data_IF_239290229739
#
_entry.id   IF_239290229739
#
_cell.length_a   1.000
_cell.length_b   1.000
_cell.length_c   1.000
_cell.angle_alpha   90.00
_cell.angle_beta   90.00
_cell.angle_gamma   90.00
#
_symmetry.space_group_name_H-M   'P 1'
#
loop_
_entity.id
_entity.type
_entity.pdbx_description
1 polymer ?
#
# COMPACT_ATOMS: atom_id res chain seq x y z
N UNK A 1 7.06 27.26 29.18
CA UNK A 1 8.06 26.95 28.51
C UNK A 1 8.50 25.75 27.34
N UNK A 2 7.10 25.05 26.44
CA UNK A 2 7.70 23.97 25.72
C UNK A 2 8.73 24.50 24.92
N UNK A 3 9.63 23.02 25.37
CA UNK A 3 10.95 22.66 24.24
C UNK A 3 10.75 22.71 22.87
N UNK A 4 11.03 23.49 22.16
CA UNK A 4 11.00 24.32 20.61
C UNK A 4 11.49 23.08 19.92
N UNK A 5 12.68 22.17 20.51
CA UNK A 5 13.75 21.41 19.86
C UNK A 5 13.36 20.18 20.36
N UNK A 6 12.51 20.15 21.22
CA UNK A 6 12.29 18.78 21.54
C UNK A 6 10.59 18.04 20.84
N UNK A 7 9.84 19.63 19.86
CA UNK A 7 9.06 19.46 19.10
C UNK A 7 9.69 18.99 17.78
N UNK A 8 10.59 19.69 17.75
CA UNK A 8 11.09 19.65 16.03
C UNK A 8 11.77 17.95 15.89
N UNK A 9 12.52 17.20 16.80
CA UNK A 9 13.06 16.14 17.07
C UNK A 9 12.36 15.22 16.87
N UNK A 10 11.30 15.36 17.40
CA UNK A 10 10.08 14.31 17.63
C UNK A 10 8.96 14.24 16.24
N UNK A 11 8.50 15.37 15.32
CA UNK A 11 8.48 15.40 14.13
C UNK A 11 9.50 14.87 13.36
N UNK A 12 10.52 14.97 13.35
CA UNK A 12 12.05 14.53 12.11
C UNK A 12 11.86 12.96 12.56
N UNK A 13 11.39 12.58 13.52
CA UNK A 13 11.75 11.15 14.03
C UNK A 13 10.43 10.24 13.88
N UNK A 14 9.28 11.04 13.65
CA UNK A 14 7.76 10.66 13.32
C UNK A 14 7.82 10.66 11.74
N UNK A 15 8.42 11.43 10.89
CA UNK A 15 8.37 11.54 9.11
C UNK A 15 9.50 10.15 8.55
N UNK A 16 10.83 10.48 9.36
CA UNK A 16 11.44 8.94 9.31
C UNK A 16 10.63 7.72 9.74
N UNK A 17 9.76 7.52 10.62
CA UNK A 17 8.96 6.35 11.40
C UNK A 17 7.95 5.75 10.02
N UNK A 18 7.41 6.83 9.55
CA UNK A 18 6.21 6.89 8.71
C UNK A 18 6.63 6.85 7.80
N UNK A 19 7.71 7.10 6.84
CA UNK A 19 8.23 6.46 5.39
C UNK A 19 8.83 4.77 5.73
N UNK A 20 9.46 4.27 6.83
CA UNK A 20 9.83 2.83 6.64
C UNK A 20 8.84 2.18 6.94
N UNK A 21 7.94 2.45 7.74
CA UNK A 21 6.83 1.84 8.29
C UNK A 21 5.91 1.55 6.87
N UNK A 22 5.90 2.84 5.83
CA UNK A 22 5.01 2.55 4.48
C UNK A 22 5.96 1.44 4.14
N UNK A 23 6.88 1.55 3.89
CA UNK A 23 8.28 0.78 3.34
C UNK A 23 7.37 -0.67 3.61
N UNK A 24 8.01 -0.78 4.97
CA UNK A 24 6.96 -2.38 5.45
C UNK A 24 5.98 -3.00 4.93
N UNK A 25 5.34 -2.03 5.54
CA UNK A 25 3.82 -2.42 4.80
C UNK A 25 3.32 -2.75 3.46
N UNK A 26 4.19 -2.04 2.54
CA UNK A 26 4.13 -2.08 1.01
C UNK A 26 5.00 -3.22 0.56
N UNK A 27 6.05 -3.98 1.19
CA UNK A 27 6.74 -4.79 1.16
C UNK A 27 6.22 -5.96 1.79
N UNK A 28 5.64 -6.29 2.94
CA UNK A 28 4.65 -6.81 3.67
C UNK A 28 3.40 -7.66 2.70
N UNK A 29 2.59 -6.41 2.17
CA UNK A 29 1.78 -6.63 1.55
C UNK A 29 1.98 -7.66 0.01
N UNK A 30 2.99 -6.67 -0.36
CA UNK A 30 3.28 -7.56 -1.71
C UNK A 30 3.65 -9.06 -1.82
N UNK A 31 4.85 -8.83 -0.77
CA UNK A 31 5.29 -10.35 -0.38
C UNK A 31 4.02 -11.68 -0.11
N UNK A 32 2.92 -10.68 0.63
CA UNK A 32 1.71 -11.59 1.12
C UNK A 32 0.98 -12.21 -0.12
N UNK A 33 0.95 -11.48 -1.36
CA UNK A 33 0.25 -11.98 -2.39
C UNK A 33 1.18 -13.17 -2.78
N UNK A 34 2.60 -13.36 -2.98
CA UNK A 34 3.22 -14.55 -3.36
C UNK A 34 2.49 -15.28 -2.55
N UNK A 35 2.73 -15.70 -1.27
CA UNK A 35 2.52 -16.52 -0.12
C UNK A 35 1.13 -17.27 -0.03
N UNK A 36 0.10 -16.01 -0.39
CA UNK A 36 -1.46 -16.88 -0.22
C UNK A 36 -1.16 -18.04 -1.58
N UNK A 37 -0.90 -17.83 -2.76
CA UNK A 37 -1.45 -18.19 -3.38
C UNK A 37 -0.47 -19.81 -3.48
N UNK A 38 0.93 -19.42 -2.82
CA UNK A 38 1.69 -21.31 -2.92
C UNK A 38 0.31 -21.93 -2.15
N UNK A 39 -0.18 -21.31 -1.27
CA UNK A 39 -1.51 -22.11 0.01
C UNK A 39 -2.56 -22.74 -0.92
N UNK A 40 -3.04 -22.08 -1.75
CA UNK A 40 -3.80 -22.15 -2.95
C UNK A 40 -3.47 -23.56 -4.35
N UNK A 41 -2.61 -23.56 -4.42
CA UNK A 41 -1.75 -24.08 -5.48
C UNK A 41 -1.37 -25.40 -5.44
N UNK A 42 -0.70 -25.28 -3.58
CA UNK A 42 -0.83 -27.34 -3.06
C UNK A 42 -2.41 -27.85 -2.51
N UNK A 43 -3.12 -26.94 -3.30
CA UNK A 43 -5.26 -27.68 -3.19
C UNK A 43 -5.14 -28.18 -3.87
N UNK A 44 -5.17 -27.45 -5.58
CA UNK A 44 -5.33 -27.47 -6.56
C UNK A 44 -4.88 -28.36 -7.56
N UNK A 45 -4.10 -29.31 -7.54
CA UNK A 45 -3.17 -30.61 -7.93
C UNK A 45 -4.37 -31.45 -8.48
N UNK A 46 -5.57 -31.32 -9.11
CA UNK A 46 -6.51 -32.34 -9.74
C UNK A 46 -6.51 -32.12 -10.51
N UNK A 47 -6.51 -32.67 -11.90
CA UNK A 47 -5.99 -32.87 -13.12
C UNK A 47 -6.83 -32.59 -14.04
N UNK A 48 -8.38 -32.19 -13.97
CA UNK A 48 -9.49 -31.81 -14.46
C UNK A 48 -9.85 -30.68 -14.95
N UNK A 49 -9.26 -29.45 -14.79
CA UNK A 49 -9.40 -28.53 -14.93
C UNK A 49 -7.77 -27.11 -15.54
N UNK A 50 -7.10 -28.00 -16.15
CA UNK A 50 -5.85 -27.25 -16.77
C UNK A 50 -5.91 -26.04 -17.96
N UNK A 51 -6.95 -26.47 -18.53
CA UNK A 51 -7.27 -25.42 -19.74
C UNK A 51 -7.86 -24.33 -20.03
N UNK A 52 -8.67 -23.86 -18.64
CA UNK A 52 -9.49 -22.73 -18.28
C UNK A 52 -8.56 -21.64 -17.72
N UNK A 53 -7.02 -21.55 -17.63
CA UNK A 53 -6.01 -20.55 -17.00
C UNK A 53 -5.66 -19.80 -18.34
N UNK A 54 -5.72 -19.69 -19.42
CA UNK A 54 -5.04 -19.60 -20.92
C UNK A 54 -5.27 -18.49 -21.69
N UNK A 55 -5.72 -17.85 -20.69
CA UNK A 55 -5.78 -16.08 -21.69
C UNK A 55 -5.86 -14.77 -20.55
N UNK A 56 -5.86 -15.23 -19.28
CA UNK A 56 -5.49 -13.71 -17.90
C UNK A 56 -5.56 -14.40 -16.77
N UNK A 57 -5.26 -15.19 -15.89
CA UNK A 57 -4.70 -15.69 -14.70
C UNK A 57 -5.38 -14.45 -13.58
N UNK A 58 -6.49 -14.52 -12.72
CA UNK A 58 -6.49 -13.73 -12.03
C UNK A 58 -5.05 -13.54 -10.72
N UNK A 59 -4.51 -14.57 -10.51
CA UNK A 59 -2.53 -15.12 -10.69
C UNK A 59 -1.86 -13.98 -11.02
N UNK A 60 -2.06 -13.91 -12.66
CA UNK A 60 -1.24 -12.69 -13.50
C UNK A 60 -1.71 -11.84 -12.58
N UNK A 61 -2.46 -10.47 -12.10
CA UNK A 61 -3.27 -9.58 -12.00
C UNK A 61 -2.23 -9.68 -10.39
N UNK A 62 -2.78 -10.76 -9.36
CA UNK A 62 -2.37 -10.90 -7.98
C UNK A 62 -0.46 -10.32 -8.24
N UNK A 63 0.22 -11.42 -9.13
CA UNK A 63 1.60 -11.08 -8.78
C UNK A 63 2.34 -10.23 -9.71
N UNK A 64 1.40 -9.26 -10.40
CA UNK A 64 1.96 -7.60 -11.24
C UNK A 64 1.66 -7.05 -10.16
N UNK A 65 0.87 -6.93 -9.30
CA UNK A 65 0.01 -6.33 -8.36
C UNK A 65 0.83 -6.30 -6.86
N UNK A 66 1.56 -7.88 -6.54
CA UNK A 66 2.13 -7.79 -5.62
C UNK A 66 3.96 -6.97 -5.76
N UNK A 67 4.35 -7.43 -7.23
CA UNK A 67 5.70 -6.92 -7.76
C UNK A 67 5.65 -5.24 -7.49
N UNK A 68 4.80 -4.90 -7.93
CA UNK A 68 4.59 -3.89 -8.08
C UNK A 68 4.55 -2.79 -6.70
N UNK A 69 3.84 -3.64 -5.90
CA UNK A 69 4.65 -2.87 -4.43
C UNK A 69 5.17 -3.19 -3.67
N UNK A 70 6.15 -3.97 -4.11
CA UNK A 70 7.59 -4.37 -3.72
C UNK A 70 8.51 -3.42 -4.44
N UNK A 71 8.28 -3.20 -5.75
CA UNK A 71 8.96 -2.21 -6.35
C UNK A 71 8.69 -0.90 -5.57
N UNK A 72 7.35 -0.37 -5.32
CA UNK A 72 7.20 1.17 -4.79
C UNK A 72 7.92 1.48 -3.46
N UNK A 73 7.64 -0.01 -2.41
CA UNK A 73 8.46 -0.37 -1.45
C UNK A 73 9.97 0.17 -1.63
N UNK A 74 10.49 -0.50 -2.30
CA UNK A 74 12.36 -0.52 -2.40
C UNK A 74 12.43 0.80 -3.11
N UNK A 75 11.55 1.61 -4.01
CA UNK A 75 12.00 3.21 -4.36
C UNK A 75 11.85 3.83 -2.98
N UNK A 76 10.80 3.84 -2.69
CA UNK A 76 10.15 4.49 -1.51
C UNK A 76 11.35 4.99 -0.37
N UNK A 77 12.42 3.62 -0.07
CA UNK A 77 13.36 3.07 0.63
C UNK A 77 14.35 3.68 0.64
N UNK A 78 15.00 4.18 -0.46
CA UNK A 78 15.97 4.91 -1.04
C UNK A 78 15.86 6.04 -1.39
N UNK A 79 15.06 7.03 -0.56
CA UNK A 79 14.81 8.52 -0.56
C UNK A 79 16.09 8.74 0.15
N UNK A 80 16.81 8.66 0.71
CA UNK A 80 17.95 9.36 1.33
C UNK A 80 19.30 10.02 0.27
N UNK A 81 19.43 8.97 -0.53
CA UNK A 81 20.26 9.22 -1.79
C UNK A 81 19.72 9.39 -2.84
N UNK A 82 18.87 9.33 -3.34
CA UNK A 82 17.86 9.42 -4.37
C UNK A 82 16.35 9.97 -4.46
N UNK A 83 16.36 11.11 -3.65
CA UNK A 83 15.08 11.59 -3.54
C UNK A 83 13.44 11.64 -4.58
N UNK A 84 14.64 11.86 -6.21
CA UNK A 84 13.54 11.49 -7.39
C UNK A 84 12.99 10.34 -7.48
N UNK A 85 14.07 9.04 -7.06
CA UNK A 85 13.54 7.63 -7.31
C UNK A 85 12.32 7.64 -6.25
N UNK A 86 12.62 8.17 -5.23
CA UNK A 86 11.13 7.89 -4.20
C UNK A 86 10.06 8.66 -4.36
N UNK A 87 9.92 9.78 -4.97
CA UNK A 87 9.04 10.54 -5.68
C UNK A 87 8.24 9.87 -6.57
N UNK A 88 9.17 8.80 -7.22
CA UNK A 88 8.11 7.61 -8.18
C UNK A 88 7.75 6.79 -7.24
N UNK A 89 8.77 6.29 -6.77
CA UNK A 89 7.49 5.11 -5.48
C UNK A 89 6.71 5.37 -4.69
N UNK A 90 6.55 6.48 -4.28
CA UNK A 90 5.71 7.68 -3.41
C UNK A 90 4.28 7.41 -4.64
N UNK A 91 4.35 8.05 -5.53
CA UNK A 91 3.50 8.12 -6.84
C UNK A 91 2.81 6.83 -6.89
N UNK A 92 3.69 6.16 -7.54
CA UNK A 92 2.91 4.57 -7.52
C UNK A 92 2.21 4.13 -6.37
N UNK A 93 2.90 4.32 -5.67
CA UNK A 93 2.21 3.90 -4.25
C UNK A 93 0.53 4.63 -3.56
N UNK A 94 0.78 5.93 -4.06
CA UNK A 94 -0.82 6.51 -4.04
C UNK A 94 -1.40 5.68 -5.06
N UNK A 95 -1.10 5.73 -6.36
CA UNK A 95 -1.96 4.67 -7.47
C UNK A 95 -2.54 3.48 -6.67
N UNK A 96 -1.74 2.51 -6.17
CA UNK A 96 -2.31 1.46 -5.09
C UNK A 96 -3.42 1.23 -4.65
N UNK A 97 -2.90 2.52 -3.37
CA UNK A 97 -3.83 2.55 -2.24
C UNK A 97 -5.24 2.97 -2.73
N UNK A 98 -5.58 4.22 -4.31
CA UNK A 98 -6.79 4.69 -4.59
C UNK A 98 -7.04 3.26 -5.12
N UNK A 99 -6.50 2.77 -5.70
CA UNK A 99 -7.11 1.24 -6.30
C UNK A 99 -7.62 0.09 -5.01
N UNK A 100 -7.12 0.01 -4.24
CA UNK A 100 -8.06 -0.81 -2.94
C UNK A 100 -9.22 0.28 -2.28
N UNK A 101 -8.51 1.69 -2.28
CA UNK A 101 -9.76 2.31 -1.60
C UNK A 101 -11.14 2.47 -2.44
N UNK A 102 -11.02 2.19 -3.81
CA UNK A 102 -12.12 1.84 -4.30
C UNK A 102 -13.05 0.76 -4.12
N UNK A 103 -12.53 -0.22 -4.06
CA UNK A 103 -13.34 -1.73 -3.24
C UNK A 103 -14.41 -0.82 -2.11
N UNK A 104 -13.93 0.05 -1.45
CA UNK A 104 -14.77 0.24 -0.45
C UNK A 104 -15.86 0.88 -1.09
N UNK A 105 -16.29 1.52 -2.14
CA UNK A 105 -17.26 2.27 -2.86
C UNK A 105 -17.70 0.99 -3.85
N UNK A 106 -16.81 0.08 -4.58
CA UNK A 106 -17.08 -0.83 -5.56
C UNK A 106 -17.47 -1.86 -4.94
N UNK A 107 -16.79 -2.30 -3.89
CA UNK A 107 -17.24 -3.86 -3.31
C UNK A 107 -18.57 -4.09 -3.04
N UNK A 108 -19.62 -4.84 -3.10
CA UNK A 108 -20.76 -5.31 -2.77
C UNK A 108 -20.24 -6.43 -1.09
N UNK A 109 -21.03 -5.76 -0.27
CA UNK A 109 -20.49 -6.68 1.42
C UNK A 109 -19.55 -5.98 2.14
N UNK A 110 -18.75 -4.87 1.18
CA UNK A 110 -17.84 -3.75 2.79
C UNK A 110 -18.81 -3.38 3.74
N UNK A 111 -20.20 -2.79 3.05
CA UNK A 111 -20.89 -2.25 4.23
C UNK A 111 -21.96 -3.38 4.02
N UNK A 112 -22.07 -3.47 5.61
CA UNK A 112 -22.67 -4.59 6.00
C UNK A 112 -24.54 -4.05 6.66
N UNK A 113 -24.19 -2.71 7.01
CA UNK A 113 -25.59 -2.01 7.72
C UNK A 113 -25.24 -0.81 7.43
N UNK A 114 -26.44 -0.09 7.11
CA UNK A 114 -26.28 1.54 7.83
C UNK A 114 -27.07 1.63 9.15
N UNK A 115 -26.03 2.55 9.86
CA UNK A 115 -26.55 2.73 11.39
C UNK A 115 -26.60 3.86 11.06
N UNK A 116 -28.20 4.33 10.89
CA UNK A 116 -28.07 6.21 10.32
C UNK A 116 -27.58 6.25 9.44
N UNK A 117 -26.98 7.45 9.09
CA UNK A 117 -25.85 7.73 8.06
C UNK A 117 -24.96 7.69 8.14
N UNK A 118 -24.60 6.74 9.22
CA UNK A 118 -23.17 5.64 9.17
C UNK A 118 -23.18 4.83 8.00
N UNK A 119 -22.88 3.74 7.67
CA UNK A 119 -22.37 2.86 6.74
C UNK A 119 -21.32 2.04 7.81
N UNK A 120 -22.03 0.71 8.70
CA UNK A 120 -21.57 0.01 9.59
C UNK A 120 -20.29 -1.13 8.08
N UNK A 121 -19.27 -0.62 8.67
CA UNK A 121 -17.97 -1.81 7.61
C UNK A 121 -18.08 -3.09 8.22
N UNK A 122 -18.06 -4.11 7.12
CA UNK A 122 -17.70 -5.28 7.83
C UNK A 122 -16.50 -5.10 8.27
N UNK A 123 -16.19 -6.13 9.32
CA UNK A 123 -14.74 -6.68 10.04
C UNK A 123 -13.67 -6.76 9.00
N UNK A 124 -14.22 -7.62 8.08
CA UNK A 124 -13.39 -7.91 6.64
C UNK A 124 -14.25 -8.30 5.43
N UNK A 125 -13.79 -7.24 4.35
CA UNK A 125 -12.60 -6.67 3.85
C UNK A 125 -13.03 -4.73 4.41
N UNK A 126 -14.23 -4.44 5.34
CA UNK A 126 -14.37 -3.37 5.43
C UNK A 126 -13.75 -2.29 6.41
N UNK A 127 -13.12 -2.54 7.61
CA UNK A 127 -12.53 -1.83 8.60
C UNK A 127 -11.06 -1.93 8.28
N UNK A 128 -10.46 -3.14 7.15
CA UNK A 128 -9.33 -3.60 7.06
C UNK A 128 -8.77 -2.15 5.74
N UNK A 129 -10.05 -1.75 5.59
CA UNK A 129 -9.29 -0.78 4.13
C UNK A 129 -9.18 0.58 4.33
N UNK A 130 -10.15 0.92 5.86
CA UNK A 130 -9.57 2.26 6.50
C UNK A 130 -8.27 2.47 6.67
N UNK A 131 -7.34 1.70 7.17
CA UNK A 131 -6.10 1.70 7.20
C UNK A 131 -4.96 2.09 6.19
N UNK A 132 -5.64 1.70 4.58
CA UNK A 132 -5.19 2.16 3.79
C UNK A 132 -5.48 3.82 3.02
N UNK A 133 -6.49 4.49 3.68
CA UNK A 133 -6.20 6.08 3.84
C UNK A 133 -5.49 6.59 4.85
N UNK A 134 -5.00 6.23 5.81
CA UNK A 134 -3.82 6.85 6.80
C UNK A 134 -2.87 6.46 5.81
N UNK A 135 -2.47 5.37 4.78
CA UNK A 135 -1.43 5.10 4.53
C UNK A 135 -1.58 5.55 2.74
N UNK A 136 -2.24 6.07 2.69
CA UNK A 136 -2.20 7.05 1.34
C UNK A 136 -2.05 8.60 1.85
N UNK A 137 -2.25 9.32 2.54
CA UNK A 137 -2.29 10.52 3.15
C UNK A 137 -0.47 10.32 3.46
N UNK A 138 0.05 9.25 4.26
CA UNK A 138 1.64 9.04 4.43
C UNK A 138 2.12 9.02 2.60
N UNK A 139 1.96 8.29 2.00
CA UNK A 139 2.38 8.33 0.63
C UNK A 139 1.87 9.68 -0.02
N UNK A 140 1.21 10.38 -0.13
CA UNK A 140 0.97 11.94 -0.47
C UNK A 140 2.13 13.03 0.34
N UNK A 141 2.26 12.63 2.15
CA UNK A 141 3.49 13.13 2.47
C UNK A 141 4.71 12.99 1.67
N UNK A 142 5.11 11.45 2.13
CA UNK A 142 5.92 10.92 1.68
C UNK A 142 6.68 11.73 -0.02
N UNK A 143 5.70 12.10 -1.15
CA UNK A 143 6.00 12.17 -2.47
C UNK A 143 6.19 13.73 -2.29
N UNK A 144 5.39 14.50 -1.20
CA UNK A 144 5.78 16.19 -1.33
C UNK A 144 6.81 16.34 -0.90
N UNK A 145 7.45 15.35 0.20
CA UNK A 145 9.11 15.21 1.05
C UNK A 145 10.01 15.33 -0.07
N UNK A 146 9.97 14.14 -0.61
CA UNK A 146 10.70 13.55 -1.54
C UNK A 146 11.03 14.47 -2.85
N UNK A 147 10.01 15.25 -3.56
CA UNK A 147 9.69 16.67 -4.17
C UNK A 147 10.98 17.97 -3.74
N UNK A 148 10.33 17.92 -2.49
CA UNK A 148 11.48 19.13 -1.87
C UNK A 148 12.81 18.91 -1.52
N UNK A 149 13.25 17.47 -1.53
CA UNK A 149 14.39 17.05 -1.24
C UNK A 149 15.20 16.86 -2.28
N UNK A 150 14.84 16.60 -3.69
CA UNK A 150 15.04 16.44 -4.71
C UNK A 150 15.21 17.99 -5.54
N UNK A 151 14.69 18.89 -5.18
CA UNK A 151 14.81 20.36 -5.65
C UNK A 151 16.00 20.64 -5.09
N UNK A 152 16.23 20.53 -3.74
CA UNK A 152 17.63 20.93 -3.10
C UNK A 152 18.94 20.94 -2.92
N UNK A 153 18.90 19.11 -4.03
CA UNK A 153 19.80 18.61 -4.79
C UNK A 153 20.26 19.58 -5.77
N UNK A 154 19.69 20.19 -6.82
CA UNK A 154 19.99 21.38 -7.94
C UNK A 154 21.10 22.73 -7.16
#
# INVERSE_FOLDING_TARGET
MFNENAGHQLSVAGQWFSRYALVVVLAWIGAGKFVKMEAHRLVMDSPLLSWIYDFLSPDTVAYALGTTEIIAAALIAVRPFWPRVSAVGSGVAIVLFLGTLSFLFTTTGVVQQLAGPLPVLSGNPGQFLLKDLVLLGVCVWTLGESLTAARATR
#
